data_IF_931665535544
#
_entry.id   IF_931665535544
#
_cell.length_a   1.000
_cell.length_b   1.000
_cell.length_c   1.000
_cell.angle_alpha   90.00
_cell.angle_beta   90.00
_cell.angle_gamma   90.00
#
_symmetry.space_group_name_H-M   'P 1'
#
loop_
_entity.id
_entity.type
_entity.pdbx_description
1 polymer ?
#
# COMPACT_ATOMS: atom_id res chain seq x y z
N UNK A 1 -94.79 18.67 -41.97
CA UNK A 1 -93.32 19.27 -41.98
C UNK A 1 -93.32 19.26 -40.36
N UNK A 2 -92.07 18.26 -39.84
CA UNK A 2 -91.83 18.11 -38.28
C UNK A 2 -90.87 17.15 -38.26
N UNK A 3 -90.07 17.13 -37.97
CA UNK A 3 -89.65 16.76 -36.04
C UNK A 3 -88.04 16.74 -35.94
N UNK A 4 -87.99 17.43 -34.77
CA UNK A 4 -86.84 18.07 -33.84
C UNK A 4 -85.83 16.57 -34.01
N UNK A 5 -84.71 17.09 -34.25
CA UNK A 5 -83.21 16.37 -33.76
C UNK A 5 -82.59 17.34 -33.03
N UNK A 6 -82.86 16.91 -31.55
CA UNK A 6 -82.09 17.90 -30.35
C UNK A 6 -81.37 17.07 -30.20
N UNK A 7 -79.87 18.03 -30.28
CA UNK A 7 -78.79 17.92 -30.35
C UNK A 7 -77.95 17.73 -28.52
N UNK A 8 -78.32 16.70 -28.20
CA UNK A 8 -78.36 16.21 -26.86
C UNK A 8 -76.58 16.27 -26.63
N UNK A 9 -76.09 17.37 -26.27
CA UNK A 9 -74.77 17.30 -25.82
C UNK A 9 -74.58 17.05 -24.76
N UNK A 10 -74.64 15.96 -24.27
CA UNK A 10 -74.94 15.31 -22.64
C UNK A 10 -73.49 15.46 -22.01
N UNK A 11 -73.31 16.60 -21.63
CA UNK A 11 -71.86 16.64 -20.96
C UNK A 11 -71.99 15.90 -19.74
N UNK A 12 -70.44 14.97 -20.32
CA UNK A 12 -70.52 13.75 -19.14
C UNK A 12 -69.86 14.81 -17.97
N UNK A 13 -70.14 13.81 -16.73
CA UNK A 13 -69.18 14.45 -15.34
C UNK A 13 -67.90 14.16 -15.43
N UNK A 14 -67.48 15.06 -14.59
CA UNK A 14 -65.98 15.60 -14.53
C UNK A 14 -65.53 14.33 -14.00
N UNK A 15 -65.88 13.78 -12.90
CA UNK A 15 -65.59 12.38 -12.73
C UNK A 15 -65.78 10.93 -13.91
N UNK A 16 -66.58 11.07 -14.65
CA UNK A 16 -66.20 10.44 -15.33
C UNK A 16 -64.81 10.37 -16.59
N UNK A 17 -64.79 11.83 -16.90
CA UNK A 17 -63.34 12.11 -17.42
C UNK A 17 -62.06 11.68 -17.13
N UNK A 18 -62.34 12.17 -15.91
CA UNK A 18 -61.20 11.82 -14.92
C UNK A 18 -60.92 10.43 -14.96
N UNK A 19 -61.88 9.31 -14.52
CA UNK A 19 -61.78 8.39 -14.93
C UNK A 19 -61.44 7.52 -16.50
N UNK A 20 -61.78 8.21 -17.11
CA UNK A 20 -60.64 7.74 -18.72
C UNK A 20 -59.97 8.20 -18.28
N UNK A 21 -59.17 9.58 -18.12
CA UNK A 21 -57.80 10.06 -18.50
C UNK A 21 -56.95 8.42 -17.46
N UNK A 22 -57.63 8.19 -16.52
CA UNK A 22 -56.94 7.57 -15.64
C UNK A 22 -56.54 6.12 -16.11
N UNK A 23 -57.48 5.57 -16.79
CA UNK A 23 -57.28 4.65 -17.58
C UNK A 23 -56.34 4.17 -18.69
N UNK A 24 -56.72 5.23 -19.75
CA UNK A 24 -55.65 5.60 -20.54
C UNK A 24 -54.27 6.05 -20.18
N UNK A 25 -53.67 6.51 -18.82
CA UNK A 25 -52.91 7.05 -18.16
C UNK A 25 -52.01 5.51 -17.95
N UNK A 26 -52.47 4.55 -17.14
CA UNK A 26 -52.29 3.47 -17.02
C UNK A 26 -52.05 2.48 -17.89
N UNK A 27 -52.59 2.51 -19.01
CA UNK A 27 -52.45 1.78 -20.04
C UNK A 27 -51.26 2.13 -20.86
N UNK A 28 -51.12 3.18 -21.07
CA UNK A 28 -50.00 4.52 -21.53
C UNK A 28 -48.43 3.40 -20.59
N UNK A 29 -48.98 3.88 -19.28
CA UNK A 29 -47.44 3.36 -18.91
C UNK A 29 -47.26 1.71 -18.47
N UNK A 30 -48.40 1.26 -18.68
CA UNK A 30 -48.21 -0.09 -18.74
C UNK A 30 -47.52 -0.69 -19.97
N UNK A 31 -47.37 0.04 -20.95
CA UNK A 31 -47.48 -0.07 -22.49
C UNK A 31 -45.39 0.66 -22.47
N UNK A 32 -45.28 1.50 -21.96
CA UNK A 32 -43.97 1.60 -21.87
C UNK A 32 -42.86 1.06 -21.08
N UNK A 33 -43.96 0.12 -19.71
CA UNK A 33 -42.93 -0.37 -19.26
C UNK A 33 -42.64 -1.96 -20.06
N UNK A 34 -43.51 -2.71 -20.48
CA UNK A 34 -43.34 -3.44 -21.30
C UNK A 34 -42.10 -2.88 -22.12
N UNK A 35 -42.11 -2.14 -23.02
CA UNK A 35 -41.35 -1.68 -24.12
C UNK A 35 -39.76 -1.39 -23.26
N UNK A 36 -39.82 -1.03 -22.41
CA UNK A 36 -37.99 -0.96 -21.27
C UNK A 36 -38.09 -2.07 -20.56
N UNK A 37 -38.71 -2.77 -20.69
CA UNK A 37 -38.28 -4.12 -19.68
C UNK A 37 -37.29 -4.80 -21.08
N UNK A 38 -38.54 -5.19 -21.92
CA UNK A 38 -38.26 -5.99 -23.23
C UNK A 38 -36.74 -5.35 -23.74
N UNK A 39 -36.68 -4.00 -23.95
CA UNK A 39 -35.25 -3.31 -24.30
C UNK A 39 -34.43 -3.57 -23.73
N UNK A 40 -34.54 -3.62 -21.96
CA UNK A 40 -33.19 -3.85 -21.32
C UNK A 40 -32.96 -5.31 -21.53
N UNK A 41 -34.03 -6.04 -21.50
CA UNK A 41 -33.68 -7.56 -22.08
C UNK A 41 -32.81 -8.21 -22.87
N UNK A 42 -33.62 -6.99 -24.16
CA UNK A 42 -32.61 -7.05 -25.62
C UNK A 42 -31.04 -6.62 -25.17
N UNK A 43 -30.60 -6.00 -24.23
CA UNK A 43 -29.99 -5.17 -24.27
C UNK A 43 -28.74 -6.36 -23.34
N UNK A 44 -29.47 -6.70 -22.65
CA UNK A 44 -28.46 -7.87 -21.74
C UNK A 44 -28.12 -8.94 -22.54
N UNK A 45 -29.15 -9.27 -23.36
CA UNK A 45 -28.83 -10.84 -24.44
C UNK A 45 -27.64 -10.27 -25.34
N UNK A 46 -27.54 -9.37 -25.67
CA UNK A 46 -26.54 -8.69 -26.99
C UNK A 46 -25.28 -8.52 -26.14
N UNK A 47 -25.15 -7.99 -24.40
CA UNK A 47 -24.32 -7.97 -23.85
C UNK A 47 -23.69 -9.25 -23.31
N UNK A 48 -24.11 -10.05 -23.31
CA UNK A 48 -23.91 -11.48 -23.27
C UNK A 48 -23.41 -12.00 -24.28
N UNK A 49 -24.00 -11.84 -25.20
CA UNK A 49 -23.24 -12.58 -26.53
C UNK A 49 -22.17 -12.11 -27.06
N UNK A 50 -22.02 -11.01 -26.60
CA UNK A 50 -20.89 -10.21 -26.95
C UNK A 50 -19.46 -10.85 -25.93
N UNK A 51 -19.84 -10.90 -24.77
CA UNK A 51 -18.95 -12.01 -23.66
C UNK A 51 -18.24 -13.53 -24.71
N UNK A 52 -19.51 -14.12 -24.88
CA UNK A 52 -19.65 -14.89 -25.34
C UNK A 52 -18.99 -15.03 -26.54
N UNK A 53 -19.09 -14.23 -27.39
CA UNK A 53 -17.52 -14.34 -28.81
C UNK A 53 -16.48 -13.83 -28.58
N UNK A 54 -16.61 -12.92 -27.26
CA UNK A 54 -15.20 -12.35 -27.01
C UNK A 54 -14.42 -13.54 -26.36
N UNK A 55 -15.07 -14.74 -25.50
CA UNK A 55 -14.75 -15.37 -24.87
C UNK A 55 -14.47 -16.76 -26.21
N UNK A 56 -15.24 -16.98 -27.04
CA UNK A 56 -15.04 -17.39 -28.23
C UNK A 56 -13.76 -17.46 -29.09
N UNK A 57 -13.94 -16.29 -29.37
CA UNK A 57 -12.43 -15.51 -29.94
C UNK A 57 -11.24 -15.88 -28.95
N UNK A 58 -11.47 -15.69 -28.11
CA UNK A 58 -10.34 -16.55 -27.32
C UNK A 58 -10.05 -17.44 -26.85
N UNK A 59 -11.21 -18.76 -26.99
CA UNK A 59 -10.97 -20.09 -26.86
C UNK A 59 -10.30 -20.51 -28.74
N UNK A 60 -9.27 -21.15 -28.80
CA UNK A 60 -8.87 -21.67 -30.26
C UNK A 60 -9.56 -23.35 -30.25
N UNK A 61 -10.51 -23.18 -31.19
CA UNK A 61 -10.96 -24.83 -31.51
C UNK A 61 -9.99 -25.82 -31.22
N UNK A 62 -10.21 -26.38 -29.53
CA UNK A 62 -10.00 -27.36 -29.75
C UNK A 62 -9.97 -27.95 -28.31
N UNK A 63 -11.53 -27.98 -27.51
CA UNK A 63 -12.11 -28.36 -26.42
C UNK A 63 -12.64 -29.79 -26.11
N UNK A 64 -11.53 -30.82 -26.79
CA UNK A 64 -11.88 -31.97 -26.42
C UNK A 64 -11.22 -32.43 -24.99
N UNK A 65 -10.55 -31.44 -24.57
CA UNK A 65 -9.11 -31.12 -23.23
C UNK A 65 -9.88 -30.96 -22.02
N UNK A 66 -11.32 -30.30 -22.13
CA UNK A 66 -11.76 -30.27 -20.90
C UNK A 66 -12.41 -31.21 -19.80
N UNK A 67 -11.54 -32.46 -19.92
CA UNK A 67 -11.92 -33.45 -19.23
C UNK A 67 -10.90 -33.81 -18.22
N UNK A 68 -9.46 -32.71 -18.08
CA UNK A 68 -8.68 -33.13 -16.38
C UNK A 68 -8.52 -31.67 -15.97
N UNK A 69 -9.55 -31.56 -14.65
CA UNK A 69 -9.29 -30.59 -13.74
C UNK A 69 -8.10 -30.55 -12.87
N UNK A 70 -7.10 -29.67 -13.23
CA UNK A 70 -5.40 -29.63 -13.06
C UNK A 70 -4.96 -28.88 -13.47
N UNK A 71 -4.19 -27.30 -12.80
CA UNK A 71 -3.79 -26.73 -13.77
C UNK A 71 -2.47 -27.27 -14.11
N UNK A 72 -2.39 -26.80 -15.65
CA UNK A 72 -1.37 -27.52 -16.46
C UNK A 72 -0.19 -27.59 -15.27
N UNK A 73 0.80 -28.11 -15.72
CA UNK A 73 2.06 -28.28 -15.30
C UNK A 73 3.17 -27.23 -15.70
N UNK A 74 3.26 -26.78 -17.24
CA UNK A 74 3.23 -25.63 -17.66
C UNK A 74 2.97 -24.20 -17.01
N UNK A 75 1.60 -23.91 -16.23
CA UNK A 75 1.34 -23.41 -15.77
C UNK A 75 1.72 -22.85 -14.30
N UNK A 76 1.94 -24.25 -13.39
CA UNK A 76 2.84 -24.08 -12.52
C UNK A 76 4.16 -23.67 -12.57
N UNK A 77 4.64 -24.67 -13.78
CA UNK A 77 6.33 -24.21 -13.37
C UNK A 77 6.55 -22.70 -14.27
N UNK A 78 5.48 -21.64 -15.02
CA UNK A 78 6.05 -20.57 -15.14
C UNK A 78 5.46 -19.37 -13.90
N UNK A 79 5.16 -19.72 -13.38
CA UNK A 79 4.80 -19.13 -11.94
C UNK A 79 5.80 -19.47 -10.77
N UNK A 80 6.50 -20.75 -10.77
CA UNK A 80 7.20 -20.71 -9.88
C UNK A 80 8.99 -19.97 -10.57
N UNK A 81 8.94 -20.10 -12.06
CA UNK A 81 10.02 -19.52 -12.62
C UNK A 81 9.85 -18.30 -12.12
N UNK A 82 8.43 -17.30 -12.85
CA UNK A 82 8.61 -15.90 -12.50
C UNK A 82 8.84 -15.27 -10.98
N UNK A 83 8.09 -16.71 -9.81
CA UNK A 83 8.16 -16.05 -8.63
C UNK A 83 9.99 -15.92 -7.84
N UNK A 84 10.53 -17.47 -8.64
CA UNK A 84 11.90 -17.28 -8.25
C UNK A 84 12.42 -16.44 -9.14
N UNK A 85 12.20 -15.94 -9.95
CA UNK A 85 13.47 -13.96 -10.55
C UNK A 85 12.79 -13.12 -9.66
N UNK A 86 11.51 -12.88 -9.50
CA UNK A 86 11.00 -12.23 -8.49
C UNK A 86 11.91 -12.06 -7.06
N UNK A 87 12.03 -12.89 -6.57
CA UNK A 87 12.56 -13.40 -5.25
C UNK A 87 14.47 -12.95 -5.40
N UNK A 88 14.67 -13.41 -6.18
CA UNK A 88 16.18 -13.23 -6.53
C UNK A 88 16.31 -11.38 -6.78
N UNK A 89 15.88 -10.65 -7.77
CA UNK A 89 15.83 -9.64 -7.96
C UNK A 89 15.49 -8.66 -7.21
N UNK A 90 14.93 -9.33 -6.12
CA UNK A 90 14.28 -8.52 -4.32
C UNK A 90 15.16 -8.46 -3.94
N UNK A 91 15.58 -9.79 -3.47
CA UNK A 91 17.06 -10.05 -2.95
C UNK A 91 18.63 -8.94 -2.83
N UNK A 92 18.49 -9.01 -4.10
CA UNK A 92 19.81 -8.36 -5.28
C UNK A 92 19.56 -6.58 -4.21
N UNK A 93 18.57 -6.26 -4.72
CA UNK A 93 18.24 -4.97 -4.11
C UNK A 93 18.14 -4.76 -2.98
N UNK A 94 17.62 -6.18 -2.29
CA UNK A 94 17.86 -5.12 -0.68
C UNK A 94 19.40 -5.44 0.08
N UNK A 95 20.11 -6.25 -1.00
CA UNK A 95 21.69 -6.46 -0.55
C UNK A 95 22.09 -4.98 -1.01
N UNK A 96 21.91 -4.89 -2.02
CA UNK A 96 22.44 -3.40 -2.54
C UNK A 96 22.18 -2.73 -1.65
N UNK A 97 20.70 -1.77 -1.15
CA UNK A 97 20.39 -1.19 -0.17
C UNK A 97 20.81 -1.46 1.29
N UNK A 98 21.74 -2.26 1.73
CA UNK A 98 22.39 -2.93 2.63
C UNK A 98 23.45 -2.78 3.10
N UNK A 99 24.13 -2.49 1.78
CA UNK A 99 25.80 -2.44 2.07
C UNK A 99 25.87 -0.72 1.63
N UNK A 100 24.90 0.02 1.19
CA UNK A 100 24.73 1.94 0.86
C UNK A 100 24.69 2.11 2.43
N UNK A 101 23.39 1.77 3.32
CA UNK A 101 23.12 1.72 4.36
C UNK A 101 24.79 1.36 5.55
N UNK A 102 25.73 0.24 5.31
CA UNK A 102 26.59 -0.46 5.52
C UNK A 102 27.80 1.03 5.59
N UNK A 103 27.64 1.57 4.08
CA UNK A 103 28.68 2.23 3.70
C UNK A 103 28.46 3.77 4.15
N UNK A 104 27.55 4.51 4.51
CA UNK A 104 26.77 5.46 5.26
C UNK A 104 27.52 5.64 6.76
N UNK A 105 26.65 4.44 7.29
CA UNK A 105 27.17 4.18 9.04
C UNK A 105 28.54 4.07 9.12
N UNK A 106 29.45 3.72 8.29
CA UNK A 106 30.88 3.43 8.33
C UNK A 106 31.30 5.14 8.24
N UNK A 107 30.74 5.67 7.13
CA UNK A 107 31.29 7.18 7.28
C UNK A 107 30.96 8.40 8.40
N UNK A 108 29.44 7.82 8.57
CA UNK A 108 29.10 8.66 10.16
C UNK A 108 30.20 8.17 11.08
N UNK A 109 30.15 7.30 11.21
CA UNK A 109 31.20 6.33 12.65
C UNK A 109 32.59 7.55 12.04
N UNK A 110 33.09 7.43 11.53
CA UNK A 110 34.71 7.63 10.99
C UNK A 110 34.58 9.03 11.05
N UNK A 111 33.46 10.22 10.27
CA UNK A 111 33.50 11.67 10.81
C UNK A 111 32.93 11.95 12.04
N UNK A 112 32.45 11.43 13.22
CA UNK A 112 32.32 11.51 14.40
C UNK A 112 33.88 11.15 15.14
N UNK A 113 34.25 10.39 15.10
CA UNK A 113 35.46 9.96 15.50
C UNK A 113 36.63 10.58 14.75
N UNK A 114 36.54 11.19 13.91
CA UNK A 114 37.40 12.40 12.98
C UNK A 114 37.31 13.78 13.99
N UNK A 115 36.19 13.77 13.94
CA UNK A 115 35.66 15.52 14.48
C UNK A 115 35.99 15.56 16.19
N UNK A 116 36.49 14.71 17.02
CA UNK A 116 36.44 13.93 18.19
C UNK A 116 37.61 13.94 19.14
N UNK A 117 38.64 14.63 19.64
CA UNK A 117 39.59 14.37 19.89
C UNK A 117 40.10 13.28 21.00
N UNK A 118 40.43 12.21 20.94
CA UNK A 118 40.44 10.76 21.36
C UNK A 118 38.67 10.74 22.63
N UNK A 119 38.64 9.83 21.73
CA UNK A 119 37.40 8.67 22.21
C UNK A 119 37.91 7.64 23.39
N UNK A 120 37.63 7.63 24.63
CA UNK A 120 38.17 6.39 25.39
C UNK A 120 36.68 5.68 25.45
N UNK A 121 36.35 4.40 24.63
CA UNK A 121 35.17 3.90 24.91
C UNK A 121 35.05 2.65 25.93
N UNK A 122 34.35 3.08 26.67
CA UNK A 122 33.75 1.78 27.57
C UNK A 122 32.72 1.16 26.80
N UNK A 123 32.74 -0.30 27.21
CA UNK A 123 31.89 -1.16 26.52
C UNK A 123 31.35 -2.45 27.70
N UNK A 124 29.87 -2.06 27.84
CA UNK A 124 29.70 -3.04 28.96
C UNK A 124 28.22 -3.94 29.10
N UNK A 125 27.61 -4.52 28.14
CA UNK A 125 26.93 -5.61 27.49
C UNK A 125 26.24 -4.77 26.30
N UNK A 126 25.27 -3.80 26.62
CA UNK A 126 24.41 -3.24 25.54
C UNK A 126 24.16 -1.97 25.53
N UNK A 127 25.33 -1.50 26.43
CA UNK A 127 25.51 -0.07 26.65
C UNK A 127 27.56 0.17 26.55
N UNK A 128 26.99 1.53 25.82
CA UNK A 128 28.33 2.35 25.51
C UNK A 128 28.87 3.75 26.18
N UNK A 129 30.04 3.68 27.10
CA UNK A 129 30.45 4.93 27.51
C UNK A 129 31.25 5.69 26.82
N UNK A 130 31.44 6.61 25.93
CA UNK A 130 31.95 7.44 24.94
C UNK A 130 32.58 8.78 25.87
N UNK A 131 34.01 8.70 26.33
CA UNK A 131 34.38 9.97 27.21
C UNK A 131 35.20 10.53 25.91
N UNK A 132 34.98 12.08 26.03
CA UNK A 132 35.51 12.44 25.14
C UNK A 132 36.29 13.79 24.99
N UNK A 133 37.39 14.08 24.35
CA UNK A 133 37.74 16.05 24.56
C UNK A 133 37.80 16.09 22.95
N UNK A 134 36.91 17.26 23.03
CA UNK A 134 36.82 18.34 21.82
C UNK A 134 37.52 19.01 21.34
N UNK A 135 37.75 19.06 20.27
CA UNK A 135 39.27 20.25 19.50
C UNK A 135 39.62 21.58 20.35
N UNK A 136 38.48 22.05 21.00
CA UNK A 136 38.40 23.15 21.77
C UNK A 136 38.66 23.38 23.78
N UNK A 137 39.04 21.59 23.77
CA UNK A 137 39.34 20.87 24.86
C UNK A 137 38.05 20.49 25.91
N UNK A 138 36.74 21.28 25.29
CA UNK A 138 36.29 20.59 26.53
C UNK A 138 35.67 19.13 26.45
N UNK A 139 35.38 18.64 27.79
CA UNK A 139 35.26 17.21 27.98
C UNK A 139 33.67 17.24 27.83
N UNK A 140 33.23 16.21 27.16
CA UNK A 140 31.81 15.42 26.98
C UNK A 140 31.78 13.85 27.35
N UNK A 141 31.22 13.84 28.12
CA UNK A 141 31.07 12.00 28.33
C UNK A 141 29.28 11.62 27.92
N UNK A 142 29.52 10.90 27.16
CA UNK A 142 28.19 10.02 26.83
C UNK A 142 27.98 8.89 27.01
N UNK A 143 26.70 8.72 27.35
CA UNK A 143 26.16 6.72 27.01
C UNK A 143 25.58 7.31 26.44
N UNK A 144 25.49 5.32 25.96
CA UNK A 144 24.46 4.85 24.56
C UNK A 144 24.36 3.57 25.14
N UNK A 145 22.68 3.66 25.10
CA UNK A 145 22.27 2.54 25.31
C UNK A 145 21.72 2.06 23.79
N UNK A 146 22.19 0.29 23.52
CA UNK A 146 21.64 0.26 22.31
C UNK A 146 20.84 -1.50 22.62
N UNK A 147 19.30 -1.32 22.38
CA UNK A 147 18.18 -2.03 22.58
C UNK A 147 17.74 -3.03 21.23
N UNK A 148 17.53 -3.59 21.01
CA UNK A 148 17.57 -4.66 19.63
C UNK A 148 15.74 -5.61 19.60
N UNK A 149 15.02 -4.99 19.28
CA UNK A 149 14.12 -5.82 19.15
C UNK A 149 13.65 -6.90 17.73
N UNK A 150 13.07 -7.38 17.54
CA UNK A 150 12.41 -7.90 16.16
C UNK A 150 12.42 -7.39 14.76
N UNK A 151 11.91 -6.08 14.92
CA UNK A 151 11.92 -5.29 13.84
C UNK A 151 12.83 -3.69 14.11
N UNK A 152 13.05 -3.61 15.30
CA UNK A 152 13.73 -1.77 15.66
C UNK A 152 15.11 -1.85 16.59
N UNK A 153 15.65 -0.76 16.22
CA UNK A 153 17.06 -0.48 16.61
C UNK A 153 16.72 0.54 17.20
N UNK A 154 16.37 0.28 18.51
CA UNK A 154 16.30 1.34 19.66
C UNK A 154 17.99 2.46 20.33
N UNK A 155 18.14 3.27 19.86
CA UNK A 155 19.20 4.31 20.50
C UNK A 155 19.03 4.93 21.67
N UNK A 156 19.72 4.99 22.58
CA UNK A 156 19.40 5.97 23.59
C UNK A 156 20.51 6.41 23.69
N UNK A 157 20.57 7.96 23.81
CA UNK A 157 22.13 8.82 24.33
C UNK A 157 21.81 9.56 25.34
N UNK A 158 22.60 10.20 26.20
CA UNK A 158 22.59 10.61 27.46
C UNK A 158 23.62 11.26 27.57
N UNK A 159 23.92 12.45 28.07
CA UNK A 159 25.06 13.43 28.20
C UNK A 159 24.99 13.49 29.64
N UNK A 160 26.08 12.73 29.91
CA UNK A 160 26.56 12.93 31.70
C UNK A 160 27.08 13.77 32.47
N UNK A 161 26.81 14.25 33.30
CA UNK A 161 27.55 15.62 33.63
C UNK A 161 29.02 14.76 34.34
N UNK A 162 29.70 15.66 34.73
CA UNK A 162 31.37 15.22 34.89
C UNK A 162 31.01 14.50 36.56
N UNK A 163 31.72 13.28 36.72
CA UNK A 163 32.14 12.81 38.18
C UNK A 163 33.38 13.56 38.54
N UNK A 164 33.75 13.94 39.35
CA UNK A 164 34.97 14.14 40.29
C UNK A 164 36.05 13.39 40.10
N UNK A 165 36.07 12.30 39.98
CA UNK A 165 36.83 10.51 40.15
C UNK A 165 37.56 10.75 38.70
N UNK A 166 36.94 11.51 37.49
CA UNK A 166 37.24 11.30 36.74
C UNK A 166 38.57 12.22 35.93
N UNK A 167 38.76 12.94 37.27
CA UNK A 167 40.09 14.49 36.91
C UNK A 167 41.44 13.57 36.82
N UNK A 168 41.27 12.76 37.16
CA UNK A 168 43.21 11.74 37.48
C UNK A 168 43.50 11.05 36.23
N UNK A 169 42.88 10.48 35.65
CA UNK A 169 43.56 9.38 34.44
C UNK A 169 44.01 9.83 33.62
N UNK A 170 43.68 11.47 32.50
CA UNK A 170 44.07 12.10 31.78
C UNK A 170 45.44 12.67 32.13
N UNK A 171 45.48 13.62 33.20
CA UNK A 171 46.25 14.06 33.39
C UNK A 171 47.86 13.71 34.10
N UNK A 172 47.46 12.29 34.21
CA UNK A 172 48.71 11.39 34.54
C UNK A 172 49.86 11.11 33.29
N UNK A 173 48.99 10.48 32.43
CA UNK A 173 49.59 10.46 31.27
C UNK A 173 50.68 11.08 30.23
N UNK A 174 50.26 12.91 30.47
CA UNK A 174 51.21 13.45 29.52
C UNK A 174 52.23 13.90 30.07
N UNK A 175 52.11 13.44 31.92
CA UNK A 175 53.85 14.07 32.76
C UNK A 175 54.82 13.06 32.23
N UNK A 176 54.48 11.89 31.65
CA UNK A 176 55.55 10.65 31.59
C UNK A 176 55.88 10.39 30.42
N UNK A 177 55.99 11.39 29.82
CA UNK A 177 56.80 11.53 28.03
C UNK A 177 57.71 12.54 28.17
N UNK A 178 57.60 13.39 28.92
CA UNK A 178 58.94 14.65 28.84
C UNK A 178 59.53 14.83 30.62
N UNK A 179 60.50 13.76 30.64
CA UNK A 179 61.67 13.35 31.62
C UNK A 179 62.77 12.85 31.36
#
# INVERSE_FOLDING_TARGET
MSSDVGTTTRTLSDETLSRRRYFREKQREYRRKLIADGAAIEAEVFHLQSILDGLQAKSLPSVREARDSKLSWRSIAMVFKSEAHRVLTDRESLVTKMQVLESLKRAMQNFVMMNIAAVTEEVVANTRLFCTTTADGAFMNTLQGQFVEADRLVLVFRQVEDDEVHSCHFTLRQTCRSS
#
